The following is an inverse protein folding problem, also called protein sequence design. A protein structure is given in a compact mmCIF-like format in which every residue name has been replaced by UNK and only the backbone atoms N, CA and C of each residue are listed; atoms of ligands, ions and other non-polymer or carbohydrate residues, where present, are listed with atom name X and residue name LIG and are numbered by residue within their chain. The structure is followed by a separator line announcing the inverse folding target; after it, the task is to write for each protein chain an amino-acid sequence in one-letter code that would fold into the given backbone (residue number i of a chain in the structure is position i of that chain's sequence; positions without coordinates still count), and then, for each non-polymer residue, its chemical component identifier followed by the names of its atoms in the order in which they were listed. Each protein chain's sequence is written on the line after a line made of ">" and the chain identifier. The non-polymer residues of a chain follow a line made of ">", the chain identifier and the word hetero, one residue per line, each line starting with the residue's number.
data_IF_831491106492
#
_entry.id   IF_831491106492
#
_cell.length_a   1.000
_cell.length_b   1.000
_cell.length_c   1.000
_cell.angle_alpha   90.00
_cell.angle_beta   90.00
_cell.angle_gamma   90.00
#
_symmetry.space_group_name_H-M   'P 1'
#
loop_
_entity.id
_entity.type
_entity.pdbx_description
1 polymer ?
#
# COMPACT_ATOMS: atom_id res chain seq x y z
N UNK A 1 -6.51 -23.31 10.58
CA UNK A 1 -4.98 -23.50 10.14
C UNK A 1 -4.67 -22.47 10.52
N UNK A 2 -3.74 -22.74 11.48
CA UNK A 2 -2.86 -22.09 12.27
C UNK A 2 -1.46 -21.40 11.68
N UNK A 3 -1.35 -20.57 10.96
CA UNK A 3 -0.28 -19.79 10.22
C UNK A 3 1.38 -19.85 10.97
N UNK A 4 1.72 -21.27 10.59
CA UNK A 4 3.06 -21.01 11.19
C UNK A 4 3.60 -20.18 11.15
N UNK A 5 4.14 -19.25 12.03
CA UNK A 5 4.91 -17.71 11.90
C UNK A 5 6.13 -17.81 11.57
N UNK A 6 6.39 -17.51 10.72
CA UNK A 6 8.04 -17.41 9.98
C UNK A 6 8.57 -17.08 11.44
N UNK A 7 9.51 -17.76 11.86
CA UNK A 7 10.96 -17.56 13.06
C UNK A 7 11.73 -16.96 12.29
N UNK A 8 11.52 -15.97 11.80
CA UNK A 8 12.92 -14.99 11.69
C UNK A 8 13.92 -15.41 12.54
N UNK A 9 15.24 -15.66 12.43
CA UNK A 9 16.27 -15.69 13.99
C UNK A 9 17.23 -14.42 12.61
N UNK A 10 16.59 -13.43 12.51
CA UNK A 10 16.65 -12.22 12.70
C UNK A 10 17.84 -11.34 13.34
N UNK A 11 18.97 -11.10 13.01
CA UNK A 11 19.74 -10.04 14.13
C UNK A 11 19.70 -8.86 13.77
N UNK A 12 18.79 -8.77 12.96
CA UNK A 12 18.69 -7.28 12.20
C UNK A 12 17.56 -7.44 11.46
N UNK A 13 16.43 -5.97 11.85
CA UNK A 13 15.43 -5.46 11.06
C UNK A 13 15.46 -4.32 10.49
N UNK A 14 14.48 -3.90 9.42
CA UNK A 14 14.75 -2.21 9.08
C UNK A 14 14.23 -1.12 10.00
N UNK A 15 14.56 -0.53 10.36
CA UNK A 15 14.17 0.88 11.03
C UNK A 15 13.84 1.79 10.36
N UNK A 16 13.29 2.57 10.71
CA UNK A 16 13.11 3.93 9.98
C UNK A 16 13.51 5.09 10.70
N UNK A 17 13.97 6.54 9.76
CA UNK A 17 14.99 7.26 10.43
C UNK A 17 14.12 8.65 10.14
N UNK A 18 12.78 8.49 11.08
CA UNK A 18 11.99 10.01 10.25
C UNK A 18 12.74 11.25 10.13
N UNK A 19 11.65 11.64 8.67
CA UNK A 19 10.81 11.72 8.35
C UNK A 19 11.21 10.52 7.00
N UNK A 20 10.42 9.74 7.19
CA UNK A 20 10.83 8.35 6.06
C UNK A 20 9.71 8.14 4.95
N UNK A 21 9.95 7.91 3.68
CA UNK A 21 9.11 7.75 2.46
C UNK A 21 8.50 6.79 2.61
N UNK A 22 7.14 6.61 2.03
CA UNK A 22 6.40 5.53 2.03
C UNK A 22 6.81 4.09 1.58
N UNK A 23 7.70 3.88 0.90
CA UNK A 23 8.39 2.99 0.51
C UNK A 23 9.31 2.63 1.57
N UNK A 24 9.73 3.21 2.20
CA UNK A 24 10.65 3.05 3.66
C UNK A 24 9.59 2.27 4.36
N UNK A 25 8.73 2.70 5.03
CA UNK A 25 7.18 2.42 6.12
C UNK A 25 7.20 0.94 6.02
N UNK A 26 6.66 0.66 4.63
CA UNK A 26 6.57 -0.60 4.36
C UNK A 26 7.09 -2.09 4.80
N UNK A 27 8.47 -1.61 4.80
CA UNK A 27 9.60 -2.53 5.52
C UNK A 27 10.29 -2.54 6.87
N UNK A 28 9.06 -1.50 7.67
CA UNK A 28 9.79 -1.47 8.81
C UNK A 28 9.36 -2.62 9.98
N UNK A 29 10.17 -2.67 10.55
CA UNK A 29 10.44 -4.15 11.73
C UNK A 29 10.50 -5.08 11.26
N UNK A 30 10.64 -5.42 9.35
CA UNK A 30 10.94 -6.68 8.71
C UNK A 30 12.53 -6.49 8.44
N UNK A 31 12.73 -7.88 8.88
CA UNK A 31 14.23 -8.76 8.92
C UNK A 31 15.09 -8.31 7.85
N UNK A 32 16.27 -7.81 7.82
CA UNK A 32 17.27 -7.72 7.01
C UNK A 32 18.79 -8.12 6.86
N UNK A 33 19.47 -7.94 6.09
CA UNK A 33 20.78 -8.47 5.82
C UNK A 33 21.77 -7.48 7.70
N UNK A 34 23.02 -8.36 7.73
CA UNK A 34 23.30 -7.03 8.67
C UNK A 34 24.17 -5.68 8.13
N UNK A 35 23.99 -5.87 7.04
CA UNK A 35 23.82 -4.20 6.60
C UNK A 35 23.36 -3.76 5.71
N UNK A 36 22.93 -2.34 6.42
CA UNK A 36 22.16 -1.61 5.43
C UNK A 36 21.92 -1.35 4.25
N UNK A 37 21.50 -1.69 3.37
CA UNK A 37 21.54 -1.02 1.94
C UNK A 37 20.20 -0.07 1.49
N UNK A 38 20.66 1.05 0.79
CA UNK A 38 19.44 1.45 -0.35
C UNK A 38 19.04 0.41 -1.04
N UNK A 39 17.36 1.01 -0.35
CA UNK A 39 16.55 0.57 -1.39
C UNK A 39 16.01 1.31 -2.20
N UNK A 40 16.15 2.63 -2.64
CA UNK A 40 15.93 3.39 -3.83
C UNK A 40 16.56 4.65 -3.22
N UNK A 41 17.02 5.81 -4.86
CA UNK A 41 17.46 6.90 -4.05
C UNK A 41 16.94 7.40 -2.92
N UNK A 42 17.39 8.52 -2.07
CA UNK A 42 17.65 8.84 -1.16
C UNK A 42 16.07 8.23 0.14
N UNK A 43 17.21 6.75 0.31
CA UNK A 43 16.73 6.06 1.29
C UNK A 43 16.91 6.00 3.01
N UNK A 44 16.21 6.54 3.56
CA UNK A 44 16.82 6.42 4.95
C UNK A 44 16.40 5.80 6.12
N UNK A 45 16.36 4.11 5.72
CA UNK A 45 15.80 3.11 6.31
C UNK A 45 17.26 2.60 6.81
N UNK A 46 17.45 2.05 8.22
CA UNK A 46 18.80 1.78 8.91
C UNK A 46 18.42 -0.03 9.00
N UNK A 47 19.52 -0.58 9.19
CA UNK A 47 19.70 -2.17 9.56
C UNK A 47 19.65 -1.54 11.89
N UNK A 48 18.37 -2.23 12.12
CA UNK A 48 18.34 -2.11 13.62
C UNK A 48 18.58 -3.48 14.38
N UNK A 49 19.76 -3.46 15.05
CA UNK A 49 19.89 -4.94 15.90
C UNK A 49 19.05 -5.31 16.68
N UNK A 50 18.29 -6.60 16.90
CA UNK A 50 16.75 -7.55 17.58
C UNK A 50 17.18 -7.22 19.05
N UNK A 51 18.51 -7.46 19.42
CA UNK A 51 18.89 -7.82 20.69
C UNK A 51 18.78 -6.61 21.93
N UNK A 52 19.55 -5.59 21.09
CA UNK A 52 19.71 -4.21 21.72
C UNK A 52 18.82 -3.37 21.61
N UNK A 53 18.79 -2.49 22.46
CA UNK A 53 17.99 -1.09 22.94
C UNK A 53 18.18 -0.09 21.20
N UNK A 54 16.99 -0.72 20.57
CA UNK A 54 16.97 0.07 19.48
C UNK A 54 17.59 2.15 19.67
N UNK A 55 18.01 2.69 18.42
CA UNK A 55 18.25 3.54 18.58
C UNK A 55 17.34 4.51 19.12
N UNK A 56 17.34 5.25 19.94
CA UNK A 56 16.18 6.04 20.04
C UNK A 56 15.46 7.05 19.66
N UNK A 57 15.81 7.02 18.73
CA UNK A 57 14.95 7.54 16.93
C UNK A 57 14.66 6.55 15.68
N UNK A 58 14.54 5.28 15.92
CA UNK A 58 14.58 4.22 15.24
C UNK A 58 13.25 3.93 15.49
N UNK A 59 12.07 3.87 14.90
CA UNK A 59 10.91 3.48 14.79
C UNK A 59 10.80 2.42 13.43
N UNK A 60 10.24 0.97 14.54
CA UNK A 60 10.64 -0.60 13.69
C UNK A 60 8.58 -0.56 13.32
N UNK A 61 8.02 0.33 13.59
CA UNK A 61 6.54 -0.23 13.07
C UNK A 61 5.82 0.30 12.46
N UNK A 62 5.12 0.38 11.38
CA UNK A 62 4.83 1.41 10.20
C UNK A 62 3.69 2.03 10.87
N UNK A 63 2.89 1.53 11.72
CA UNK A 63 1.76 2.03 12.29
C UNK A 63 2.09 3.04 13.04
N UNK A 64 2.65 2.83 14.07
CA UNK A 64 3.29 3.97 15.10
C UNK A 64 3.76 5.43 14.62
N UNK A 65 4.51 4.97 13.58
CA UNK A 65 5.06 6.11 12.92
C UNK A 65 3.94 6.76 12.03
N UNK A 66 3.11 6.21 11.29
CA UNK A 66 2.27 6.62 10.33
C UNK A 66 1.27 7.78 11.29
N UNK A 67 0.70 7.17 12.81
CA UNK A 67 -0.24 7.50 13.53
C UNK A 67 0.27 8.67 13.85
N UNK A 68 1.52 8.65 14.23
CA UNK A 68 2.32 10.18 14.36
C UNK A 68 2.68 11.14 13.72
N UNK A 69 2.10 11.29 12.64
CA UNK A 69 1.79 11.78 11.54
C UNK A 69 0.73 13.15 11.57
N UNK A 70 0.73 13.87 11.39
CA UNK A 70 -0.06 15.18 11.07
C UNK A 70 -0.74 14.47 9.90
N UNK A 71 -1.91 14.59 9.17
CA UNK A 71 -2.40 14.97 7.99
C UNK A 71 -1.78 15.24 6.73
N UNK A 72 -1.46 16.22 6.47
CA UNK A 72 -0.31 16.93 5.69
C UNK A 72 0.57 15.94 5.28
N UNK A 73 1.62 15.27 6.48
CA UNK A 73 2.69 14.21 6.63
C UNK A 73 2.06 12.95 5.81
N UNK A 74 0.97 12.67 6.33
CA UNK A 74 0.56 11.43 6.27
C UNK A 74 0.42 11.44 4.82
N UNK A 75 -0.43 12.57 4.01
CA UNK A 75 -0.91 12.66 2.71
C UNK A 75 0.68 12.32 1.91
N UNK A 76 1.50 13.13 2.13
CA UNK A 76 2.93 13.33 1.81
C UNK A 76 3.49 11.49 1.80
N UNK A 77 3.41 11.25 2.90
CA UNK A 77 4.06 9.87 2.81
C UNK A 77 2.92 8.63 2.16
N UNK A 78 1.81 8.73 1.92
CA UNK A 78 1.25 8.08 1.35
C UNK A 78 0.59 8.57 -0.34
N UNK A 79 1.48 9.48 -0.53
CA UNK A 79 1.11 9.83 -2.35
C UNK A 79 0.05 10.46 -2.39
N UNK A 80 -0.74 11.07 -1.00
CA UNK A 80 -2.28 11.88 -1.79
C UNK A 80 -2.88 11.82 -0.13
N UNK A 81 -3.90 13.24 -0.07
CA UNK A 81 -4.72 13.09 0.71
C UNK A 81 -5.97 12.08 0.70
N UNK A 82 -6.31 11.74 -0.56
CA UNK A 82 -7.17 10.49 -0.28
C UNK A 82 -6.77 9.23 0.08
N UNK A 83 -5.11 8.88 -0.25
CA UNK A 83 -4.85 7.64 -0.01
C UNK A 83 -4.66 7.73 1.36
N UNK A 84 -4.57 9.26 2.30
CA UNK A 84 -4.14 9.28 3.61
C UNK A 84 -5.80 8.78 4.15
N UNK A 85 -6.67 9.65 4.26
CA UNK A 85 -7.82 9.35 4.07
C UNK A 85 -8.59 7.45 3.84
N UNK A 86 -8.03 6.89 2.90
CA UNK A 86 -8.02 5.80 2.82
C UNK A 86 -7.13 4.65 3.88
N UNK A 87 -6.17 5.16 4.41
CA UNK A 87 -5.56 4.42 5.43
C UNK A 87 -6.24 4.73 7.06
N UNK A 88 -6.98 5.85 6.79
CA UNK A 88 -8.02 6.28 8.25
C UNK A 88 -8.66 5.16 7.80
N UNK A 89 -9.69 4.88 7.31
CA UNK A 89 -10.94 4.30 6.69
C UNK A 89 -10.18 2.77 6.31
N UNK A 90 -9.04 2.28 7.19
CA UNK A 90 -8.51 0.76 7.16
C UNK A 90 -8.16 0.25 6.22
N UNK A 91 -7.86 0.90 4.49
CA UNK A 91 -7.31 0.57 3.66
C UNK A 91 -5.40 0.04 4.14
N UNK A 92 -5.56 -1.50 3.27
CA UNK A 92 -4.11 -1.74 3.74
C UNK A 92 -2.54 -1.33 2.85
N UNK A 93 -2.13 -0.92 3.86
CA UNK A 93 -0.82 -0.06 3.88
C UNK A 93 0.12 -0.64 2.59
N UNK A 94 0.32 -1.56 2.22
CA UNK A 94 1.32 -2.13 1.29
C UNK A 94 0.04 -2.09 -0.22
N UNK A 95 -0.67 -2.31 -0.18
CA UNK A 95 -1.81 -2.06 -1.17
C UNK A 95 -1.32 -0.64 -1.66
N UNK A 96 -2.02 0.41 -0.72
CA UNK A 96 -1.48 1.81 -1.12
C UNK A 96 -0.21 2.49 -1.47
N UNK A 97 0.75 1.57 -0.45
CA UNK A 97 2.51 1.73 -1.03
C UNK A 97 2.86 1.71 -2.27
N UNK A 98 2.46 0.06 -3.03
CA UNK A 98 3.12 -0.41 -3.69
C UNK A 98 1.88 0.13 -5.22
N UNK A 99 0.66 0.54 -5.15
CA UNK A 99 -0.39 0.94 -5.70
C UNK A 99 0.72 2.00 -6.90
N UNK A 100 1.80 3.08 -6.14
CA UNK A 100 1.86 4.50 -6.66
C UNK A 100 3.19 3.90 -7.57
N UNK A 101 3.46 2.60 -8.21
CA UNK A 101 4.68 2.29 -9.33
C UNK A 101 3.64 2.67 -10.31
N UNK A 102 2.53 2.23 -10.28
CA UNK A 102 1.41 1.87 -11.57
C UNK A 102 0.29 2.48 -11.77
N UNK A 103 0.69 3.82 -11.10
CA UNK A 103 -0.83 5.01 -11.23
C UNK A 103 -0.79 5.27 -13.13
N UNK A 104 -2.30 5.44 -13.45
CA UNK A 104 -2.27 5.66 -14.32
C UNK A 104 -3.47 6.84 -14.73
N UNK A 105 -4.05 7.72 -15.66
CA UNK A 105 -5.33 8.21 -15.79
C UNK A 105 -5.51 7.95 -17.16
N UNK A 106 -7.07 7.75 -17.24
CA UNK A 106 -7.77 7.94 -18.35
C UNK A 106 -9.02 8.81 -18.17
N UNK A 107 -9.35 9.03 -19.23
CA UNK A 107 -10.82 9.81 -19.67
C UNK A 107 -11.93 8.99 -19.78
N UNK A 108 -12.88 8.94 -18.97
CA UNK A 108 -14.18 8.09 -18.85
C UNK A 108 -15.32 8.94 -18.87
N UNK A 109 -16.36 8.68 -20.09
CA UNK A 109 -17.24 9.81 -20.08
C UNK A 109 -17.25 11.19 -19.55
N UNK A 110 -16.14 11.86 -20.03
CA UNK A 110 -15.74 12.93 -19.80
C UNK A 110 -14.92 13.32 -18.18
N UNK A 111 -14.78 12.27 -17.33
CA UNK A 111 -14.66 12.42 -15.83
C UNK A 111 -13.00 11.70 -16.48
N UNK A 112 -11.79 12.30 -15.75
CA UNK A 112 -11.07 12.35 -14.99
C UNK A 112 -11.01 10.65 -13.97
N UNK A 113 -10.20 10.02 -14.88
CA UNK A 113 -10.27 8.86 -13.43
C UNK A 113 -8.65 8.60 -13.04
N UNK A 114 -8.27 7.95 -12.09
CA UNK A 114 -6.60 7.49 -11.82
C UNK A 114 -7.15 6.12 -11.20
N UNK A 115 -6.46 5.08 -11.78
CA UNK A 115 -6.64 4.10 -11.50
C UNK A 115 -4.89 3.47 -11.62
N UNK A 116 -4.95 2.32 -11.20
CA UNK A 116 -3.65 1.18 -11.41
C UNK A 116 -3.92 -0.47 -11.33
N UNK A 117 -2.67 -0.66 -12.26
CA UNK A 117 -2.78 -2.26 -12.33
C UNK A 117 -1.64 -2.79 -11.87
N UNK A 118 -1.43 -2.13 -10.62
CA UNK A 118 -0.63 -3.35 -9.28
C UNK A 118 -1.76 -3.87 -8.37
N UNK A 119 -1.39 -4.92 -8.39
CA UNK A 119 -1.77 -5.84 -7.54
C UNK A 119 -3.20 -6.55 -8.02
N UNK A 120 -3.20 -6.65 -9.71
CA UNK A 120 -4.30 -6.65 -10.47
C UNK A 120 -4.11 -8.29 -11.44
N UNK A 121 -2.79 -8.45 -10.92
CA UNK A 121 -2.25 -10.20 -11.49
C UNK A 121 -3.75 -11.23 -10.79
N UNK A 122 -3.08 -12.48 -11.15
CA UNK A 122 -3.61 -13.68 -11.00
C UNK A 122 -3.55 -14.21 -9.28
N UNK A 123 -2.17 -13.43 -8.65
CA UNK A 123 -1.68 -13.94 -7.48
C UNK A 123 -1.78 -12.55 -6.52
N UNK A 124 -2.39 -11.73 -7.05
CA UNK A 124 -2.57 -10.12 -6.40
C UNK A 124 -3.96 -10.79 -5.71
N UNK A 125 -4.00 -10.12 -3.96
CA UNK A 125 -4.54 -10.01 -3.14
C UNK A 125 -5.60 -8.46 -3.45
N UNK A 126 -5.67 -7.74 -3.92
CA UNK A 126 -6.95 -7.12 -4.85
C UNK A 126 -6.97 -7.89 -5.82
N UNK A 127 -6.61 -8.32 -6.76
CA UNK A 127 -7.18 -8.88 -8.08
C UNK A 127 -8.55 -10.08 -7.60
N UNK A 128 -8.24 -10.56 -6.61
CA UNK A 128 -8.70 -11.89 -5.90
C UNK A 128 -10.29 -10.94 -4.90
N UNK A 129 -10.50 -9.94 -4.55
CA UNK A 129 -11.44 -9.36 -4.15
C UNK A 129 -12.25 -8.65 -5.00
N UNK A 130 -11.12 -8.12 -6.05
CA UNK A 130 -12.10 -7.73 -7.49
C UNK A 130 -12.91 -8.97 -7.47
N UNK A 131 -12.37 -10.07 -8.12
CA UNK A 131 -12.73 -11.01 -8.60
C UNK A 131 -14.08 -11.25 -7.52
N UNK A 132 -14.11 -11.58 -6.27
CA UNK A 132 -14.89 -12.39 -4.72
C UNK A 132 -15.71 -11.26 -5.17
N UNK A 133 -15.40 -10.15 -5.26
CA UNK A 133 -16.79 -8.94 -4.75
C UNK A 133 -17.39 -8.52 -6.29
N UNK A 134 -17.45 -9.72 -7.47
CA UNK A 134 -18.07 -9.49 -8.38
C UNK A 134 -17.51 -7.81 -9.17
N UNK A 135 -16.64 -7.04 -9.56
CA UNK A 135 -16.18 -5.62 -9.67
C UNK A 135 -15.72 -6.09 -10.56
N UNK A 136 -14.43 -7.44 -10.96
CA UNK A 136 -13.85 -8.23 -12.40
C UNK A 136 -14.71 -9.50 -12.73
N UNK A 137 -14.74 -10.09 -13.41
CA UNK A 137 -15.57 -11.14 -13.81
C UNK A 137 -14.26 -11.68 -14.37
N UNK A 138 -13.18 -11.69 -15.02
CA UNK A 138 -12.55 -12.80 -15.33
C UNK A 138 -11.00 -11.97 -15.34
N UNK A 139 -9.54 -13.32 -16.15
CA UNK A 139 -8.45 -12.28 -16.08
C UNK A 139 -8.30 -12.70 -17.52
N UNK A 140 -7.67 -11.42 -18.34
CA UNK A 140 -7.35 -11.15 -19.31
C UNK A 140 -6.17 -10.70 -20.14
N UNK A 141 -5.66 -11.62 -21.27
CA UNK A 141 -4.33 -11.12 -21.52
C UNK A 141 -4.26 -10.49 -22.24
N UNK A 142 -3.66 -8.89 -21.94
CA UNK A 142 -3.93 -8.09 -23.06
C UNK A 142 -2.28 -7.38 -23.36
N UNK A 143 -2.31 -8.19 -24.33
CA UNK A 143 -0.56 -7.88 -24.93
C UNK A 143 0.85 -8.23 -24.19
N UNK A 144 0.68 -7.76 -22.77
CA UNK A 144 1.34 -7.29 -21.86
C UNK A 144 1.58 -9.37 -21.21
N UNK A 145 2.74 -9.20 -20.29
CA UNK A 145 3.70 -10.23 -20.09
C UNK A 145 2.91 -11.28 -18.91
N UNK A 146 1.85 -10.31 -18.20
CA UNK A 146 1.03 -10.98 -16.99
C UNK A 146 -0.65 -10.74 -17.26
N UNK A 147 -1.23 -12.11 -17.10
CA UNK A 147 -2.83 -12.03 -17.32
C UNK A 147 -3.38 -10.89 -16.30
N UNK A 148 -4.35 -10.31 -16.21
CA UNK A 148 -4.79 -8.97 -15.08
C UNK A 148 -6.13 -8.72 -15.40
N UNK A 149 -6.78 -8.21 -14.41
CA UNK A 149 -8.60 -8.70 -14.25
C UNK A 149 -8.78 -7.83 -14.95
N UNK A 150 -10.27 -8.19 -15.44
CA UNK A 150 -10.73 -7.58 -17.19
C UNK A 150 -11.49 -5.82 -16.76
N UNK A 151 -11.00 -5.24 -15.65
CA UNK A 151 -11.34 -4.09 -14.89
C UNK A 151 -10.33 -3.32 -13.95
N UNK A 152 -10.31 -2.34 -14.49
CA UNK A 152 -9.38 -1.37 -13.55
C UNK A 152 -9.57 -1.03 -12.28
N UNK A 153 -8.26 -1.44 -11.72
CA UNK A 153 -8.58 -0.62 -10.13
C UNK A 153 -8.21 0.66 -10.10
N UNK A 154 -9.73 1.24 -9.58
CA UNK A 154 -9.32 2.75 -9.36
C UNK A 154 -8.91 2.91 -7.97
N UNK A 155 -8.00 4.13 -7.90
CA UNK A 155 -7.33 4.71 -6.90
C UNK A 155 -8.53 5.47 -5.89
N UNK A 156 -8.16 4.92 -5.02
CA UNK A 156 -8.86 6.05 -3.73
C UNK A 156 -9.26 7.58 -4.17
N UNK A 157 -8.46 8.05 -4.45
CA UNK A 157 -9.11 9.49 -5.08
C UNK A 157 -10.33 9.62 -5.81
N UNK A 158 -10.13 8.89 -6.89
CA UNK A 158 -11.17 8.63 -7.74
C UNK A 158 -12.61 7.70 -7.07
N UNK A 159 -12.24 6.70 -6.45
CA UNK A 159 -13.71 6.40 -5.42
C UNK A 159 -14.46 7.44 -4.53
N UNK A 160 -13.56 7.72 -3.74
CA UNK A 160 -13.90 9.26 -3.26
C UNK A 160 -14.69 10.38 -4.13
N UNK A 161 -14.13 10.71 -5.34
CA UNK A 161 -14.57 11.44 -5.88
C UNK A 161 -15.46 11.01 -6.66
N UNK A 162 -15.85 9.56 -6.92
CA UNK A 162 -17.70 9.37 -7.63
C UNK A 162 -18.62 8.83 -6.12
N UNK A 163 -18.28 8.92 -4.84
CA UNK A 163 -19.06 8.44 -3.89
C UNK A 163 -19.46 10.17 -3.42
N UNK A 164 -18.76 11.20 -3.36
CA UNK A 164 -19.15 12.48 -2.99
C UNK A 164 -19.06 12.37 -1.24
N UNK A 165 -19.67 12.63 -0.77
CA UNK A 165 -20.33 12.89 0.85
C UNK A 165 -20.72 11.23 1.02
N UNK A 166 -21.06 10.54 0.46
CA UNK A 166 -21.55 8.87 0.93
C UNK A 166 -19.96 8.21 1.14
N UNK A 167 -19.98 8.20 2.63
CA UNK A 167 -18.89 7.65 2.80
C UNK A 167 -19.40 5.57 3.33
N UNK A 168 -20.35 5.55 3.40
CA UNK A 168 -20.20 4.00 3.40
C UNK A 168 -19.99 3.67 1.96
N UNK A 169 -21.04 4.27 0.96
CA UNK A 169 -20.63 3.41 -0.32
C UNK A 169 -19.12 3.88 -0.38
N UNK A 170 -17.99 4.42 -0.12
CA UNK A 170 -16.56 4.90 -0.40
C UNK A 170 -16.31 3.24 0.32
N UNK A 171 -16.60 3.50 1.29
CA UNK A 171 -16.04 1.99 1.99
C UNK A 171 -16.27 0.69 1.21
N UNK A 172 -17.33 0.68 0.95
CA UNK A 172 -17.84 -0.28 -0.07
C UNK A 172 -17.32 -0.91 -1.27
N UNK A 173 -16.61 -0.14 -1.81
CA UNK A 173 -15.51 0.53 -3.26
C UNK A 173 -14.55 0.53 -2.60
N UNK A 174 -13.92 0.53 -1.86
CA UNK A 174 -13.00 0.41 -1.07
C UNK A 174 -12.75 -0.85 -1.27
N UNK A 175 -13.41 -1.89 -0.43
CA UNK A 175 -13.37 -3.00 0.00
C UNK A 175 -13.71 -4.03 -1.23
N UNK A 176 -14.81 -3.57 -2.30
CA UNK A 176 -14.30 -4.12 -3.73
C UNK A 176 -13.53 -4.11 -4.57
N UNK A 177 -12.75 -3.07 -4.80
CA UNK A 177 -11.42 -2.81 -5.33
C UNK A 177 -10.44 -3.17 -4.82
N UNK A 178 -10.41 -3.89 -3.26
CA UNK A 178 -9.11 -4.59 -2.55
C UNK A 178 -7.79 -3.69 -2.19
N UNK A 179 -8.55 -2.38 -1.77
CA UNK A 179 -7.84 -1.35 -0.98
C UNK A 179 -7.91 -1.94 0.40
N UNK A 180 -9.73 -2.18 1.05
CA UNK A 180 -9.14 -3.01 2.07
C UNK A 180 -9.61 -4.39 1.69
N UNK A 181 -8.63 -5.25 2.79
CA UNK A 181 -8.39 -6.35 2.69
C UNK A 181 -9.24 -7.58 3.75
#
# INVERSE_FOLDING_TARGET
>A
MTARGICYQSTYVRGLTPPSCGRCVILAGQPCGKTPFERHPRCDCIAVYTGLKAPANACTSPSEYLDSLDEGQLAKVLGGRANARAYTDGADLNQLVNAQRGIRTAQIDGLNIKYTTEGTTRHGLAASRMIDSGYAKEFVKNGGRYTKVDRPRLMPETIYARCGDDHAKALGMLYKYGWIL
#
